data_IF_017555071569
#
_entry.id   IF_017555071569
#
_cell.length_a   1.000
_cell.length_b   1.000
_cell.length_c   1.000
_cell.angle_alpha   90.00
_cell.angle_beta   90.00
_cell.angle_gamma   90.00
#
_symmetry.space_group_name_H-M   'P 1'
#
loop_
_entity.id
_entity.type
_entity.pdbx_description
1 polymer ?
#
# COMPACT_ATOMS: atom_id res chain seq x y z
N UNK A 1 -18.70 -10.72 29.50
CA UNK A 1 -16.89 -11.19 30.10
C UNK A 1 -16.19 -10.94 28.96
N UNK A 2 -15.37 -9.88 28.74
CA UNK A 2 -14.69 -9.76 27.18
C UNK A 2 -13.08 -10.70 27.01
N UNK A 3 -13.37 -11.79 25.81
CA UNK A 3 -12.56 -12.61 25.22
C UNK A 3 -11.20 -12.19 25.32
N UNK A 4 -9.96 -12.52 25.65
CA UNK A 4 -8.70 -12.39 25.81
C UNK A 4 -8.36 -11.88 24.29
N UNK A 5 -7.88 -10.86 24.39
CA UNK A 5 -7.80 -10.29 22.48
C UNK A 5 -6.13 -11.08 22.65
N UNK A 6 -5.87 -12.16 21.79
CA UNK A 6 -4.88 -12.40 21.14
C UNK A 6 -3.55 -11.84 21.14
N UNK A 7 -2.58 -11.22 21.89
CA UNK A 7 -1.47 -10.78 21.86
C UNK A 7 -0.60 -10.24 20.26
N UNK A 8 -1.29 -9.63 19.86
CA UNK A 8 -0.86 -9.58 17.70
C UNK A 8 0.72 -9.62 17.97
N UNK A 9 1.20 -10.12 17.45
CA UNK A 9 3.01 -10.74 17.25
C UNK A 9 3.38 -9.77 16.68
N UNK A 10 4.40 -8.77 17.78
CA UNK A 10 4.91 -7.57 17.59
C UNK A 10 5.36 -8.03 16.28
N UNK A 11 4.81 -6.97 14.74
CA UNK A 11 5.53 -7.04 13.89
C UNK A 11 6.88 -6.17 13.74
N UNK A 12 7.88 -6.81 13.20
CA UNK A 12 9.28 -5.88 14.38
C UNK A 12 10.46 -5.80 13.47
N UNK A 13 9.43 -5.95 12.06
CA UNK A 13 10.71 -4.89 10.82
C UNK A 13 10.23 -3.77 10.02
N UNK A 14 10.24 -2.79 10.76
CA UNK A 14 10.35 -1.76 10.23
C UNK A 14 11.33 -1.37 8.96
N UNK A 15 10.72 -1.62 7.58
CA UNK A 15 11.08 -0.96 6.90
C UNK A 15 11.15 0.04 6.05
N UNK A 16 10.06 1.42 6.08
CA UNK A 16 9.44 2.56 6.10
C UNK A 16 9.01 3.08 7.52
N UNK A 17 8.71 4.95 7.53
CA UNK A 17 7.82 5.48 8.71
C UNK A 17 6.54 5.13 8.55
N UNK A 18 6.03 5.18 9.76
CA UNK A 18 4.31 5.07 9.95
C UNK A 18 3.95 5.52 8.45
N UNK A 19 3.27 5.40 8.26
CA UNK A 19 2.06 6.05 7.26
C UNK A 19 1.79 7.60 7.63
N UNK A 20 1.59 8.60 7.04
CA UNK A 20 1.07 10.17 7.74
C UNK A 20 -0.53 10.22 7.16
N UNK A 21 -1.45 10.47 7.59
CA UNK A 21 -3.03 10.57 7.17
C UNK A 21 -3.10 11.97 6.10
N UNK A 22 -2.12 12.61 5.89
CA UNK A 22 -1.80 13.67 4.85
C UNK A 22 -0.86 13.34 4.03
N UNK A 23 -0.51 14.31 2.81
CA UNK A 23 0.44 14.02 1.75
C UNK A 23 0.17 13.13 0.64
N UNK A 24 1.14 12.93 -0.14
CA UNK A 24 0.90 12.26 -1.00
C UNK A 24 1.41 10.84 -1.29
N UNK A 25 1.76 10.14 0.10
CA UNK A 25 1.76 8.41 0.03
C UNK A 25 0.75 7.60 1.06
N UNK A 26 0.50 6.67 0.51
CA UNK A 26 -0.28 5.78 0.79
C UNK A 26 0.05 4.29 1.07
N UNK A 27 -0.38 4.12 2.07
CA UNK A 27 0.29 2.53 2.66
C UNK A 27 -1.23 1.22 1.73
N UNK A 28 -0.73 0.07 1.47
CA UNK A 28 -1.58 -0.53 1.76
C UNK A 28 -1.27 -2.27 1.93
N UNK A 29 -1.49 -3.07 2.80
CA UNK A 29 -1.23 -4.51 3.05
C UNK A 29 -1.17 -5.02 1.90
N UNK A 30 -2.33 -5.22 1.62
CA UNK A 30 -2.81 -6.02 0.14
C UNK A 30 -4.01 -5.46 -0.35
N UNK A 31 -4.27 -5.58 -1.94
CA UNK A 31 -5.46 -5.85 -2.52
C UNK A 31 -5.59 -7.39 -3.46
N UNK A 32 -6.72 -7.69 -2.93
CA UNK A 32 -7.43 -8.87 -3.90
C UNK A 32 -8.31 -8.94 -4.52
N UNK A 33 -8.96 -8.74 -5.94
CA UNK A 33 -10.06 -9.10 -6.70
C UNK A 33 -11.20 -7.94 -6.19
N UNK A 34 -10.73 -6.67 -5.62
CA UNK A 34 -11.56 -5.55 -5.33
C UNK A 34 -13.48 -5.40 -6.23
N UNK A 35 -14.06 -5.29 -5.55
CA UNK A 35 -14.94 -5.12 -6.20
C UNK A 35 -15.54 -3.88 -7.01
N UNK A 36 -16.65 -3.40 -7.57
CA UNK A 36 -16.66 -2.04 -8.37
C UNK A 36 -16.44 -0.74 -7.82
N UNK A 37 -17.34 -1.32 -6.68
CA UNK A 37 -17.51 -0.11 -5.01
C UNK A 37 -16.20 -0.22 -4.96
N UNK A 38 -15.50 -0.84 -4.08
CA UNK A 38 -13.93 -0.59 -3.96
C UNK A 38 -13.08 -0.27 -4.57
N UNK A 39 -12.80 -0.65 -5.86
CA UNK A 39 -12.18 0.17 -6.91
C UNK A 39 -12.32 1.85 -7.03
N UNK A 40 -13.17 2.14 -6.91
CA UNK A 40 -14.09 3.80 -7.12
C UNK A 40 -13.41 4.30 -5.55
N UNK A 41 -13.22 3.76 -4.56
CA UNK A 41 -12.64 4.08 -3.39
C UNK A 41 -11.28 4.09 -3.52
N UNK A 42 -10.59 3.04 -4.07
CA UNK A 42 -9.44 3.50 -4.21
C UNK A 42 -8.83 4.40 -5.84
N UNK A 43 -9.62 4.84 -6.51
CA UNK A 43 -9.43 5.51 -7.41
C UNK A 43 -9.90 7.27 -6.84
N UNK A 44 -10.66 7.60 -5.90
CA UNK A 44 -10.90 8.69 -4.99
C UNK A 44 -9.38 8.97 -4.31
N UNK A 45 -9.03 8.04 -3.69
CA UNK A 45 -7.79 7.89 -2.58
C UNK A 45 -6.23 8.43 -3.45
N UNK A 46 -6.24 7.96 -4.76
CA UNK A 46 -5.45 8.12 -5.50
C UNK A 46 -5.31 9.73 -6.09
N UNK A 47 -6.74 10.15 -6.53
CA UNK A 47 -6.82 11.57 -7.01
C UNK A 47 -6.53 12.48 -5.81
N UNK A 48 -6.89 11.98 -4.50
CA UNK A 48 -6.47 12.78 -3.24
C UNK A 48 -4.92 12.91 -3.22
N UNK A 49 -4.34 11.68 -3.15
CA UNK A 49 -3.02 11.82 -3.23
C UNK A 49 -2.41 12.50 -4.26
N UNK A 50 -2.24 12.23 -5.59
CA UNK A 50 -1.76 12.69 -6.79
C UNK A 50 -2.17 14.50 -6.28
N UNK A 51 -3.07 15.34 -5.96
CA UNK A 51 -3.74 16.29 -5.55
C UNK A 51 -2.67 17.20 -4.45
N UNK A 52 -2.37 16.29 -3.15
CA UNK A 52 -1.27 16.37 -2.28
C UNK A 52 -0.49 16.73 -2.38
N UNK A 53 0.28 15.57 -3.61
CA UNK A 53 1.62 15.16 -4.80
C UNK A 53 1.85 16.09 -5.29
N UNK A 54 0.97 17.36 -6.17
CA UNK A 54 1.21 18.17 -7.12
C UNK A 54 1.16 17.42 -8.34
N UNK A 55 0.22 16.04 -8.84
CA UNK A 55 0.91 15.50 -9.73
C UNK A 55 1.15 14.01 -9.63
N UNK A 56 2.09 13.58 -8.19
CA UNK A 56 2.63 12.70 -8.05
C UNK A 56 2.35 11.71 -6.69
N UNK A 57 2.15 10.76 -6.45
CA UNK A 57 1.63 9.80 -5.57
C UNK A 57 2.77 9.07 -5.42
N UNK A 58 2.72 8.13 -3.65
CA UNK A 58 4.04 7.22 -3.51
C UNK A 58 2.85 5.95 -2.99
N UNK A 59 2.98 4.93 -3.55
CA UNK A 59 1.95 3.54 -2.89
C UNK A 59 3.41 2.89 -2.46
N UNK A 60 3.27 2.93 -1.49
CA UNK A 60 3.91 1.37 -0.09
C UNK A 60 2.67 -0.36 0.05
N UNK A 61 3.44 -0.52 -1.00
CA UNK A 61 2.44 -2.10 -0.87
C UNK A 61 3.13 -3.28 0.15
N UNK A 62 2.82 -4.05 0.57
CA UNK A 62 3.30 -5.07 1.31
C UNK A 62 3.87 -4.01 3.29
N UNK A 63 3.04 -3.32 3.21
CA UNK A 63 3.56 -2.20 4.09
C UNK A 63 2.36 -2.03 5.21
N UNK A 64 2.43 -2.12 6.77
CA UNK A 64 1.63 -1.73 7.39
C UNK A 64 1.16 -0.33 7.77
N UNK A 65 0.30 0.01 8.45
CA UNK A 65 0.10 1.51 8.71
C UNK A 65 1.48 2.10 9.83
N UNK A 66 1.92 0.94 10.25
CA UNK A 66 3.16 1.55 11.28
C UNK A 66 4.85 1.18 10.12
N UNK A 67 4.53 1.23 9.26
CA UNK A 67 5.66 0.77 8.26
C UNK A 67 6.23 0.04 8.68
N UNK A 68 6.04 -1.19 9.16
CA UNK A 68 6.64 -2.70 8.91
C UNK A 68 6.32 -3.70 7.60
N UNK A 69 7.14 -4.22 7.48
CA UNK A 69 6.68 -5.44 6.24
C UNK A 69 5.50 -6.27 6.84
N UNK A 70 5.09 -6.25 5.76
CA UNK A 70 3.47 -7.10 6.73
C UNK A 70 3.74 -8.95 6.01
N UNK A 71 5.25 -9.26 5.64
CA UNK A 71 5.87 -10.33 5.52
C UNK A 71 4.59 -11.31 4.18
N UNK A 72 4.15 -10.36 3.65
CA UNK A 72 3.66 -11.25 2.00
C UNK A 72 4.51 -11.71 1.28
N UNK A 73 4.22 -12.64 0.28
CA UNK A 73 5.09 -13.02 -0.56
C UNK A 73 4.74 -12.01 -1.79
N UNK A 74 5.50 -12.25 -2.63
CA UNK A 74 6.07 -11.16 -3.65
C UNK A 74 4.78 -11.33 -4.84
N UNK A 75 4.06 -12.61 -5.09
CA UNK A 75 2.96 -12.58 -6.09
C UNK A 75 2.03 -11.62 -5.60
N UNK A 76 1.55 -11.89 -4.29
CA UNK A 76 0.38 -10.76 -3.54
C UNK A 76 0.71 -9.84 -3.33
N UNK A 77 1.93 -9.18 -3.37
CA UNK A 77 2.49 -7.70 -3.43
C UNK A 77 1.99 -7.35 -5.01
N UNK A 78 2.66 -8.22 -6.14
CA UNK A 78 2.66 -7.96 -7.85
C UNK A 78 1.52 -7.61 -8.13
N UNK A 79 0.31 -8.51 -7.45
CA UNK A 79 -1.29 -8.72 -7.94
C UNK A 79 -1.76 -6.91 -7.56
N UNK A 80 -1.19 -6.73 -6.32
CA UNK A 80 -1.76 -5.14 -5.28
C UNK A 80 -0.93 -4.29 -6.49
N UNK A 81 -0.07 -4.23 -6.56
CA UNK A 81 0.59 -3.12 -7.33
C UNK A 81 -0.12 -3.17 -9.29
N UNK A 82 -0.20 -4.24 -10.03
CA UNK A 82 -1.14 -4.20 -11.10
C UNK A 82 -2.47 -3.36 -10.69
N UNK A 83 -3.79 -4.29 -9.88
CA UNK A 83 -4.58 -3.22 -9.22
C UNK A 83 -3.99 -1.39 -9.37
N UNK A 84 -3.45 -1.31 -8.79
CA UNK A 84 -2.97 0.31 -8.70
C UNK A 84 -2.98 0.85 -10.19
N UNK A 85 -2.28 -0.22 -10.76
CA UNK A 85 -1.47 0.55 -11.84
C UNK A 85 -3.02 0.54 -12.95
N UNK A 86 -3.75 -0.21 -12.90
CA UNK A 86 -4.91 0.07 -13.60
C UNK A 86 -6.14 0.82 -13.10
N UNK A 87 -5.90 1.17 -11.82
CA UNK A 87 -6.62 2.72 -11.47
C UNK A 87 -5.86 3.84 -12.40
N UNK A 88 -4.52 3.67 -11.84
CA UNK A 88 -3.44 5.24 -12.34
C UNK A 88 -3.89 5.29 -14.04
N UNK A 89 -3.60 3.93 -14.38
CA UNK A 89 -4.11 4.49 -16.06
C UNK A 89 -5.53 4.93 -16.49
N UNK A 90 -6.63 4.29 -15.27
CA UNK A 90 -7.75 4.99 -15.75
C UNK A 90 -8.08 6.92 -14.89
N UNK A 91 -7.44 7.36 -14.25
CA UNK A 91 -6.77 8.07 -13.76
C UNK A 91 -5.85 9.12 -14.67
N UNK A 92 -5.89 8.37 -16.21
CA UNK A 92 -4.88 9.04 -17.00
C UNK A 92 -3.30 9.25 -16.54
N UNK A 93 -2.85 8.47 -15.50
CA UNK A 93 -1.66 8.99 -14.49
C UNK A 93 -0.61 7.54 -15.18
N UNK A 94 0.41 7.97 -14.91
CA UNK A 94 1.55 6.62 -15.12
C UNK A 94 2.21 6.24 -14.12
N UNK A 95 2.87 5.12 -14.28
CA UNK A 95 3.82 4.79 -12.96
C UNK A 95 4.88 4.70 -13.53
N UNK A 96 5.69 6.36 -12.81
CA UNK A 96 7.58 6.65 -13.07
C UNK A 96 7.93 5.26 -13.00
N UNK A 97 8.01 4.49 -11.45
CA UNK A 97 8.53 3.61 -11.09
C UNK A 97 8.22 2.48 -10.40
N UNK A 98 8.84 1.51 -10.05
CA UNK A 98 8.40 0.49 -9.28
C UNK A 98 9.88 0.33 -8.54
N UNK A 99 10.06 0.01 -6.78
CA UNK A 99 11.15 -0.39 -6.16
C UNK A 99 10.85 -1.37 -5.40
N UNK A 100 11.84 -2.28 -5.80
CA UNK A 100 11.69 -2.94 -3.97
C UNK A 100 12.54 -2.54 -2.48
N UNK A 101 11.57 -2.06 -1.87
CA UNK A 101 12.26 -1.90 -0.71
C UNK A 101 12.30 -2.44 0.48
N UNK A 102 12.26 -3.61 0.53
CA UNK A 102 12.73 -5.02 0.92
C UNK A 102 14.38 -5.14 1.06
N UNK A 103 15.01 -4.19 1.91
CA UNK A 103 16.55 -4.92 1.69
C UNK A 103 16.47 -6.24 2.16
N UNK A 104 16.86 -7.05 1.19
CA UNK A 104 17.02 -8.26 1.05
C UNK A 104 17.79 -8.92 2.73
N UNK A 105 16.55 -9.57 3.56
CA UNK A 105 17.64 -10.23 4.17
C UNK A 105 17.98 -11.33 3.84
N UNK A 106 18.73 -11.80 2.76
CA UNK A 106 19.50 -12.50 2.09
C UNK A 106 19.83 -13.82 3.18
N UNK A 107 19.00 -14.97 3.96
CA UNK A 107 19.44 -15.69 4.29
C UNK A 107 20.14 -16.28 3.88
#
# INVERSE_FOLDING_TARGET
>A
MPQPHGAKAKRSLPVVPAESEDGNTEYKRQLHNPTPSRLRSLATQMVYRLDEGKGRCIYFIGVEDDGCHSMLDYDTVSESARILECIARSLNAVVLERKMIQNEIVM
#
